data_IF_073113390266
#
_entry.id   IF_073113390266
#
_cell.length_a   1.000
_cell.length_b   1.000
_cell.length_c   1.000
_cell.angle_alpha   90.00
_cell.angle_beta   90.00
_cell.angle_gamma   90.00
#
_symmetry.space_group_name_H-M   'P 1'
#
loop_
_entity.id
_entity.type
_entity.pdbx_description
1 polymer ?
#
# COMPACT_ATOMS: atom_id res chain seq x y z
N UNK A 1 80.78 34.99 0.34
CA UNK A 1 79.32 36.48 0.43
C UNK A 1 79.84 36.58 2.20
N UNK A 2 79.42 37.11 2.62
CA UNK A 2 79.68 37.91 4.12
C UNK A 2 78.28 37.62 4.68
N UNK A 3 78.41 37.79 5.78
CA UNK A 3 76.84 37.10 7.19
C UNK A 3 75.84 38.28 6.61
N UNK A 4 76.11 39.74 6.91
CA UNK A 4 75.17 40.73 6.62
C UNK A 4 74.45 40.09 5.28
N UNK A 5 74.51 40.25 4.13
CA UNK A 5 74.70 40.13 3.05
C UNK A 5 73.61 38.35 3.21
N UNK A 6 74.12 37.19 3.83
CA UNK A 6 73.86 36.13 3.46
C UNK A 6 72.12 36.25 4.57
N UNK A 7 71.80 37.38 5.33
CA UNK A 7 70.82 37.11 6.17
C UNK A 7 69.91 38.09 5.39
N UNK A 8 70.36 39.43 4.42
CA UNK A 8 69.64 40.19 3.87
C UNK A 8 68.83 39.53 2.48
N UNK A 9 69.80 38.32 2.04
CA UNK A 9 69.02 37.78 1.22
C UNK A 9 68.77 36.39 1.13
N UNK A 10 68.25 36.26 2.85
CA UNK A 10 67.59 35.04 3.15
C UNK A 10 68.57 33.82 2.58
N UNK A 11 69.71 33.66 2.66
CA UNK A 11 70.88 32.40 2.16
C UNK A 11 70.39 31.07 2.44
N UNK A 12 69.78 31.08 3.93
CA UNK A 12 69.59 29.89 4.69
C UNK A 12 68.58 29.42 4.06
N UNK A 13 67.20 29.64 4.09
CA UNK A 13 66.10 29.56 3.44
C UNK A 13 66.43 29.15 1.84
N UNK A 14 66.68 29.94 1.27
CA UNK A 14 67.09 29.84 -0.29
C UNK A 14 68.07 28.97 -0.70
N UNK A 15 68.96 28.53 0.18
CA UNK A 15 70.18 27.04 0.08
C UNK A 15 69.11 25.60 -0.06
N UNK A 16 68.09 25.94 1.63
CA UNK A 16 67.14 24.72 1.64
C UNK A 16 66.34 24.44 0.90
N UNK A 17 65.71 25.64 -0.20
CA UNK A 17 64.96 25.57 -0.77
C UNK A 17 65.31 25.25 -2.44
N UNK A 18 66.43 25.27 -2.54
CA UNK A 18 67.39 24.75 -4.22
C UNK A 18 67.10 26.23 -5.07
N UNK A 19 66.95 27.30 -4.54
CA UNK A 19 66.52 28.45 -5.02
C UNK A 19 67.84 29.60 -5.39
N UNK A 20 69.07 29.14 -5.30
CA UNK A 20 70.04 29.95 -5.80
C UNK A 20 71.09 29.05 -7.27
N UNK A 21 71.57 29.80 -8.10
CA UNK A 21 71.90 29.57 -8.93
C UNK A 21 72.98 28.87 -8.51
N UNK A 22 73.72 28.52 -9.72
CA UNK A 22 75.16 27.19 -9.26
C UNK A 22 76.56 28.80 -8.33
N UNK A 23 75.87 29.51 -9.08
CA UNK A 23 77.35 30.57 -8.48
C UNK A 23 77.17 31.15 -7.33
N UNK A 24 76.09 31.15 -6.94
CA UNK A 24 75.24 31.78 -5.35
C UNK A 24 75.52 30.81 -4.48
N UNK A 25 75.30 29.52 -4.92
CA UNK A 25 75.78 28.12 -3.79
C UNK A 25 76.82 28.46 -3.37
N UNK A 26 77.84 28.64 -4.90
CA UNK A 26 79.41 28.18 -4.46
C UNK A 26 79.62 29.56 -3.57
N UNK A 27 79.28 30.74 -3.62
CA UNK A 27 79.60 31.64 -3.15
C UNK A 27 79.18 31.69 -1.66
N UNK A 28 78.00 30.91 -1.34
CA UNK A 28 77.20 30.86 -0.10
C UNK A 28 78.10 29.76 0.88
N UNK A 29 78.57 28.60 0.47
CA UNK A 29 79.32 27.62 0.29
C UNK A 29 80.21 27.80 1.32
N UNK A 30 81.16 28.80 0.36
CA UNK A 30 82.40 29.05 1.27
C UNK A 30 82.08 29.74 2.42
N UNK A 31 81.20 30.54 2.69
CA UNK A 31 80.77 31.91 3.64
C UNK A 31 80.56 30.72 5.01
N UNK A 32 79.70 29.94 4.74
CA UNK A 32 78.40 28.40 5.75
C UNK A 32 79.93 27.96 6.24
N UNK A 33 80.61 27.33 5.40
CA UNK A 33 81.52 26.42 6.63
C UNK A 33 82.61 27.42 6.97
N UNK A 34 82.59 28.87 7.35
CA UNK A 34 83.70 29.58 8.23
C UNK A 34 82.23 30.07 9.09
N UNK A 35 81.45 29.96 9.07
CA UNK A 35 80.29 31.09 9.84
C UNK A 35 78.92 30.24 10.86
N UNK A 36 79.61 29.76 12.20
CA UNK A 36 78.72 29.24 12.96
C UNK A 36 77.37 29.74 12.64
N UNK A 37 76.56 31.30 12.89
CA UNK A 37 75.42 31.76 12.65
C UNK A 37 74.88 30.99 11.30
N UNK A 38 75.63 31.23 10.06
CA UNK A 38 74.62 30.89 9.16
C UNK A 38 74.82 29.04 8.85
N UNK A 39 75.50 28.44 9.37
CA UNK A 39 75.16 27.01 9.80
C UNK A 39 74.29 26.56 10.88
N UNK A 40 73.75 26.77 11.95
CA UNK A 40 72.73 27.04 12.67
C UNK A 40 71.27 27.38 11.65
N UNK A 41 71.44 28.52 11.24
CA UNK A 41 70.22 29.09 10.00
C UNK A 41 70.29 28.07 9.32
N UNK A 42 70.65 27.63 8.53
CA UNK A 42 70.16 26.41 7.30
C UNK A 42 69.76 25.08 8.13
N UNK A 43 70.70 24.99 9.64
CA UNK A 43 70.28 24.07 10.25
C UNK A 43 68.75 23.74 10.73
N UNK A 44 68.42 24.69 11.06
CA UNK A 44 66.94 25.67 11.77
C UNK A 44 65.66 25.30 10.36
N UNK A 45 66.20 25.79 8.95
CA UNK A 45 65.64 26.01 8.05
C UNK A 45 65.55 24.50 7.38
N UNK A 46 66.25 23.43 7.73
CA UNK A 46 66.27 22.50 7.02
C UNK A 46 65.18 21.63 7.82
N UNK A 47 65.44 21.71 9.48
CA UNK A 47 64.36 20.90 10.39
C UNK A 47 62.78 21.56 9.49
N UNK A 48 62.96 22.99 9.69
CA UNK A 48 61.07 23.79 9.58
C UNK A 48 60.86 23.10 8.55
N UNK A 49 61.73 22.67 7.13
CA UNK A 49 61.23 22.30 5.77
C UNK A 49 60.70 20.63 5.70
N UNK A 50 61.52 19.88 6.58
CA UNK A 50 61.15 18.36 6.78
C UNK A 50 59.84 18.56 7.67
N UNK A 51 59.64 19.45 8.86
CA UNK A 51 58.62 18.91 9.30
C UNK A 51 57.12 19.61 8.78
N UNK A 52 57.18 20.76 8.04
CA UNK A 52 56.02 21.29 7.29
C UNK A 52 55.76 20.63 6.12
N UNK A 53 57.08 19.65 5.77
CA UNK A 53 56.21 18.76 4.42
C UNK A 53 55.74 17.46 5.12
N UNK A 54 55.91 17.47 6.25
CA UNK A 54 55.15 15.56 6.86
C UNK A 54 54.02 16.62 7.72
N UNK A 55 53.50 17.79 7.88
CA UNK A 55 52.32 18.12 8.48
C UNK A 55 51.57 18.82 7.48
N UNK A 56 51.64 19.07 5.99
CA UNK A 56 51.19 19.26 4.82
C UNK A 56 50.27 17.99 4.29
N UNK A 57 51.48 16.87 4.44
CA UNK A 57 51.08 16.02 3.67
C UNK A 57 49.97 15.21 4.65
N UNK A 58 49.62 15.23 5.63
CA UNK A 58 48.78 14.32 6.75
C UNK A 58 47.57 15.54 6.38
N UNK A 59 47.74 16.64 6.00
CA UNK A 59 46.72 17.46 5.78
C UNK A 59 45.96 17.05 4.87
N UNK A 60 46.52 17.17 3.40
CA UNK A 60 45.99 16.83 2.34
C UNK A 60 45.26 15.66 2.39
N UNK A 61 46.37 14.18 2.92
CA UNK A 61 45.77 13.12 3.08
C UNK A 61 44.68 12.78 3.71
N UNK A 62 44.23 13.63 5.01
CA UNK A 62 42.98 13.16 6.01
C UNK A 62 41.86 14.41 5.01
N UNK A 63 42.04 15.67 4.24
CA UNK A 63 41.28 15.98 3.45
C UNK A 63 40.60 15.10 2.32
N UNK A 64 41.89 14.66 1.54
CA UNK A 64 41.41 13.58 0.89
C UNK A 64 40.79 12.51 1.12
N UNK A 65 41.23 11.69 2.33
CA UNK A 65 40.26 10.76 3.09
C UNK A 65 38.94 11.24 3.78
N UNK A 66 38.71 12.37 4.12
CA UNK A 66 37.62 12.73 4.68
C UNK A 66 36.46 13.19 3.27
N UNK A 67 36.99 13.58 2.48
CA UNK A 67 36.23 13.52 1.29
C UNK A 67 35.59 12.22 0.63
N UNK A 68 36.25 11.34 0.61
CA UNK A 68 36.05 10.04 -0.07
C UNK A 68 35.06 9.20 1.07
N UNK A 69 35.17 10.03 2.26
CA UNK A 69 34.28 9.54 2.95
C UNK A 69 33.23 10.12 3.16
N UNK A 70 33.12 11.23 3.17
CA UNK A 70 31.39 11.96 3.01
C UNK A 70 31.38 11.34 1.51
N UNK A 71 32.12 10.95 0.38
CA UNK A 71 31.28 10.41 -0.93
C UNK A 71 30.42 9.41 -0.70
N UNK A 72 31.43 8.65 0.25
CA UNK A 72 31.16 7.06 0.11
C UNK A 72 28.99 6.85 1.18
N UNK A 73 29.48 8.06 2.45
CA UNK A 73 28.28 8.15 2.74
C UNK A 73 26.97 8.35 2.23
N UNK A 74 27.14 9.87 1.47
CA UNK A 74 26.16 10.38 0.44
C UNK A 74 25.63 9.38 -0.55
N UNK A 75 26.26 8.77 -0.84
CA UNK A 75 26.09 7.21 -2.02
C UNK A 75 25.32 6.35 -0.84
N UNK A 76 25.79 6.29 -0.19
CA UNK A 76 25.05 4.99 0.85
C UNK A 76 23.82 5.29 1.47
N UNK A 77 23.76 6.82 1.99
CA UNK A 77 22.10 7.10 2.68
C UNK A 77 21.38 7.44 1.07
N UNK A 78 21.76 8.06 -0.51
CA UNK A 78 20.91 7.64 -0.98
C UNK A 78 20.71 6.13 -1.89
N UNK A 79 20.95 5.69 -1.68
CA UNK A 79 20.69 3.65 -2.11
C UNK A 79 19.81 3.29 -0.56
N UNK A 80 20.03 3.78 0.58
CA UNK A 80 19.19 2.91 1.54
C UNK A 80 17.38 4.17 1.75
N UNK A 81 17.90 5.07 0.77
CA UNK A 81 16.59 5.85 0.81
C UNK A 81 15.96 5.36 -0.42
N UNK A 82 16.41 5.47 -1.49
CA UNK A 82 16.00 4.89 -2.86
C UNK A 82 15.24 3.41 -2.96
N UNK A 83 15.76 2.29 -2.17
CA UNK A 83 14.98 0.66 -2.28
C UNK A 83 14.11 0.96 -1.54
N UNK A 84 13.87 1.51 -0.55
CA UNK A 84 12.14 1.51 -0.12
C UNK A 84 11.30 2.75 -0.25
N UNK A 85 11.48 3.29 -0.98
CA UNK A 85 10.81 4.24 -2.03
C UNK A 85 10.17 3.72 -2.97
N UNK A 86 11.20 2.70 -3.94
CA UNK A 86 10.85 2.27 -4.56
C UNK A 86 10.37 0.80 -4.30
N UNK A 87 10.29 0.31 -3.58
CA UNK A 87 9.73 -1.14 -3.09
C UNK A 87 7.70 -0.52 -3.00
N UNK A 88 7.72 0.49 -2.30
CA UNK A 88 6.73 0.77 -1.75
C UNK A 88 5.70 1.39 -2.87
N UNK A 89 6.30 1.82 -3.62
CA UNK A 89 5.86 2.67 -5.22
C UNK A 89 5.35 0.99 -5.53
N UNK A 90 6.15 -0.08 -5.97
CA UNK A 90 5.70 -0.89 -6.67
C UNK A 90 4.88 -1.70 -6.11
N UNK A 91 4.77 -2.26 -4.69
CA UNK A 91 3.93 -2.37 -4.66
C UNK A 91 2.27 -1.93 -4.15
N UNK A 92 2.50 -0.55 -4.15
CA UNK A 92 1.14 0.67 -4.27
C UNK A 92 0.46 0.17 -5.47
N UNK A 93 1.16 0.22 -6.54
CA UNK A 93 1.03 0.09 -8.17
C UNK A 93 0.40 -1.02 -8.25
N UNK A 94 1.45 -2.38 -7.77
CA UNK A 94 0.32 -3.32 -7.93
C UNK A 94 -1.08 -3.64 -7.29
N UNK A 95 -1.14 -3.25 -5.95
CA UNK A 95 -2.65 -2.97 -5.30
C UNK A 95 -3.28 -2.30 -6.46
N UNK A 96 -3.06 -1.12 -6.84
CA UNK A 96 -4.00 -0.25 -7.39
C UNK A 96 -4.45 -1.23 -8.82
N UNK A 97 -3.48 -1.75 -9.46
CA UNK A 97 -3.70 -3.18 -10.71
C UNK A 97 -4.71 -3.87 -10.35
N UNK A 98 -4.09 -4.85 -8.96
CA UNK A 98 -5.53 -5.67 -8.57
C UNK A 98 -6.54 -4.97 -8.15
N UNK A 99 -6.34 -3.87 -7.71
CA UNK A 99 -8.00 -3.42 -7.60
C UNK A 99 -8.34 -3.07 -8.74
N UNK A 100 -8.17 -2.25 -9.63
CA UNK A 100 -8.85 -2.20 -10.85
C UNK A 100 -9.10 -3.42 -11.65
N UNK A 101 -8.48 -4.30 -11.83
CA UNK A 101 -8.31 -5.59 -12.74
C UNK A 101 -9.70 -6.28 -11.70
N UNK A 102 -9.48 -6.13 -10.22
CA UNK A 102 -11.46 -6.56 -9.32
C UNK A 102 -12.40 -5.85 -10.16
N UNK A 103 -12.16 -4.43 -9.81
CA UNK A 103 -13.09 -3.78 -10.52
C UNK A 103 -13.19 -3.61 -11.81
N UNK A 104 -12.89 -3.88 -12.85
CA UNK A 104 -13.34 -4.44 -14.36
C UNK A 104 -13.75 -5.51 -14.62
N UNK A 105 -13.42 -6.67 -13.68
CA UNK A 105 -14.07 -7.73 -13.50
C UNK A 105 -15.91 -7.59 -13.08
N UNK A 106 -15.72 -6.60 -11.46
CA UNK A 106 -16.86 -6.36 -11.09
C UNK A 106 -17.62 -5.72 -12.16
N UNK A 107 -17.26 -5.27 -13.59
CA UNK A 107 -18.55 -4.23 -14.56
C UNK A 107 -19.12 -5.33 -15.24
N UNK A 108 -18.61 -6.81 -15.21
CA UNK A 108 -19.56 -8.21 -15.26
C UNK A 108 -20.64 -8.31 -13.79
N UNK A 109 -21.03 -6.81 -13.06
CA UNK A 109 -22.30 -7.06 -12.49
C UNK A 109 -22.67 -7.37 -13.50
N UNK A 110 -23.71 -8.61 -13.39
CA UNK A 110 -25.17 -8.85 -14.06
C UNK A 110 -26.05 -7.49 -13.94
N UNK A 111 -26.49 -7.41 -15.07
CA UNK A 111 -26.91 -5.77 -14.97
C UNK A 111 -28.11 -5.74 -14.46
N UNK A 112 -27.77 -5.26 -13.11
CA UNK A 112 -28.96 -4.73 -12.29
C UNK A 112 -29.35 -3.15 -12.25
N UNK A 113 -29.70 -3.22 -13.23
CA UNK A 113 -30.50 -2.69 -14.14
C UNK A 113 -31.83 -3.16 -13.94
N UNK A 114 -32.48 -3.06 -12.85
CA UNK A 114 -34.09 -3.07 -12.47
C UNK A 114 -34.85 -3.17 -13.86
N UNK A 115 -34.14 -4.10 -15.12
CA UNK A 115 -35.09 -3.50 -16.24
C UNK A 115 -36.96 -3.99 -15.58
N UNK A 116 -37.58 -2.81 -16.25
CA UNK A 116 -39.41 -2.96 -15.53
C UNK A 116 -39.70 -4.31 -16.73
N UNK A 117 -40.40 -5.38 -15.68
CA UNK A 117 -40.79 -6.91 -15.99
C UNK A 117 -42.39 -6.50 -15.34
N UNK A 118 -43.04 -7.50 -15.69
CA UNK A 118 -43.84 -7.72 -15.21
C UNK A 118 -43.87 -8.87 -15.03
N UNK A 119 -44.44 -9.54 -13.36
CA UNK A 119 -44.32 -10.65 -12.19
C UNK A 119 -45.54 -10.97 -11.84
N UNK A 120 -45.78 -11.96 -11.89
CA UNK A 120 -47.04 -12.18 -11.05
C UNK A 120 -47.02 -12.86 -9.73
N UNK A 121 -47.97 -12.22 -8.73
CA UNK A 121 -48.27 -12.71 -7.44
C UNK A 121 -48.53 -13.79 -6.90
N UNK A 122 -48.73 -14.30 -6.40
CA UNK A 122 -49.25 -15.60 -5.41
C UNK A 122 -49.30 -15.37 -4.46
N UNK A 123 -50.72 -16.05 -3.61
CA UNK A 123 -51.37 -15.62 -2.34
C UNK A 123 -50.21 -16.63 -1.65
N UNK A 124 -49.20 -16.30 -0.95
CA UNK A 124 -48.90 -17.57 0.41
C UNK A 124 -49.88 -17.62 1.61
N UNK A 125 -50.65 -18.55 1.99
CA UNK A 125 -51.26 -18.70 2.82
C UNK A 125 -50.03 -18.72 4.53
N UNK A 126 -50.54 -18.52 5.64
CA UNK A 126 -49.98 -18.01 6.87
C UNK A 126 -49.47 -20.08 7.13
N UNK A 127 -48.78 -20.22 7.64
CA UNK A 127 -48.07 -22.16 8.38
C UNK A 127 -49.20 -22.12 9.18
N UNK A 128 -50.04 -21.83 9.98
CA UNK A 128 -50.77 -21.81 10.80
C UNK A 128 -52.11 -22.77 10.31
N UNK A 129 -52.41 -22.54 8.95
CA UNK A 129 -53.33 -23.03 7.69
C UNK A 129 -52.66 -24.50 7.00
N UNK A 130 -53.66 -25.39 7.53
CA UNK A 130 -52.92 -26.76 6.77
C UNK A 130 -52.93 -27.10 5.00
N UNK A 131 -53.03 -25.81 4.47
CA UNK A 131 -52.87 -25.74 3.24
C UNK A 131 -51.54 -25.12 2.60
N UNK A 132 -50.70 -25.96 2.04
CA UNK A 132 -49.59 -25.30 1.23
C UNK A 132 -49.78 -24.73 0.00
N UNK A 133 -50.38 -23.66 -0.22
CA UNK A 133 -49.95 -23.40 -1.83
C UNK A 133 -48.83 -23.62 -2.59
N UNK A 134 -49.35 -24.47 -4.16
CA UNK A 134 -48.23 -25.03 -4.90
C UNK A 134 -48.44 -23.67 -5.93
N UNK A 135 -47.67 -23.45 -6.74
CA UNK A 135 -47.51 -22.79 -7.84
C UNK A 135 -46.53 -23.04 -8.57
N UNK A 136 -46.35 -22.82 -10.09
CA UNK A 136 -45.35 -23.14 -11.71
C UNK A 136 -45.36 -21.59 -11.69
N UNK A 137 -43.79 -21.79 -11.91
CA UNK A 137 -43.52 -20.32 -12.78
C UNK A 137 -42.70 -21.08 -14.18
N UNK A 138 -42.44 -19.84 -15.17
CA UNK A 138 -41.86 -20.19 -16.45
C UNK A 138 -40.36 -20.13 -16.22
N UNK A 139 -39.61 -20.87 -16.32
CA UNK A 139 -38.15 -20.52 -16.46
C UNK A 139 -37.40 -19.30 -17.18
N UNK A 140 -38.24 -18.54 -17.65
CA UNK A 140 -37.90 -17.31 -18.37
C UNK A 140 -38.20 -15.99 -17.24
N UNK A 141 -38.85 -16.56 -15.90
CA UNK A 141 -39.18 -15.67 -14.78
C UNK A 141 -37.91 -15.19 -14.15
N UNK A 142 -37.49 -13.76 -14.05
CA UNK A 142 -36.76 -13.20 -12.93
C UNK A 142 -37.50 -13.12 -11.77
N UNK A 143 -38.33 -12.63 -11.06
CA UNK A 143 -38.92 -13.10 -10.01
C UNK A 143 -40.38 -13.44 -9.89
N UNK A 144 -40.66 -13.39 -8.86
CA UNK A 144 -41.95 -13.83 -8.73
C UNK A 144 -42.74 -13.01 -7.48
N UNK A 145 -44.19 -12.15 -7.13
CA UNK A 145 -44.43 -11.65 -6.18
C UNK A 145 -45.18 -13.08 -5.09
N UNK A 146 -44.84 -12.74 -3.90
CA UNK A 146 -45.20 -13.44 -2.62
C UNK A 146 -45.90 -12.94 -1.50
N UNK A 147 -47.34 -12.85 -1.79
CA UNK A 147 -48.04 -11.81 -1.11
C UNK A 147 -48.61 -13.14 0.16
N UNK A 148 -48.53 -12.23 1.39
CA UNK A 148 -48.88 -12.92 2.87
C UNK A 148 -49.33 -11.82 3.19
N UNK A 149 -50.25 -12.63 4.20
CA UNK A 149 -51.32 -12.02 4.91
C UNK A 149 -50.74 -12.35 6.62
N UNK A 150 -50.46 -11.66 7.24
CA UNK A 150 -50.37 -11.49 8.60
C UNK A 150 -51.60 -11.39 9.69
N UNK A 151 -51.86 -12.17 10.45
CA UNK A 151 -52.86 -11.65 11.40
C UNK A 151 -52.84 -10.30 12.01
N UNK A 152 -53.82 -9.79 12.82
CA UNK A 152 -54.40 -8.64 13.08
C UNK A 152 -53.12 -8.88 14.71
N UNK A 153 -52.22 -7.92 14.88
CA UNK A 153 -51.58 -7.84 16.02
C UNK A 153 -50.23 -8.87 16.06
N UNK A 154 -49.93 -9.52 15.04
CA UNK A 154 -48.65 -9.84 14.56
C UNK A 154 -47.36 -8.79 14.33
N UNK A 155 -46.44 -8.40 14.68
CA UNK A 155 -45.34 -7.71 14.72
C UNK A 155 -44.18 -8.18 14.82
N UNK A 156 -43.50 -8.30 13.63
CA UNK A 156 -42.17 -9.07 13.28
C UNK A 156 -40.66 -7.00 13.26
N UNK A 157 -39.87 -7.90 14.06
CA UNK A 157 -38.93 -6.32 13.88
C UNK A 157 -37.96 -6.30 12.61
N UNK A 158 -38.37 -7.85 11.78
CA UNK A 158 -37.27 -8.45 10.63
C UNK A 158 -37.84 -9.61 10.04
N UNK A 159 -37.69 -9.92 8.39
CA UNK A 159 -38.32 -10.77 8.17
C UNK A 159 -36.97 -11.67 7.63
N UNK A 160 -37.22 -13.21 7.62
CA UNK A 160 -36.01 -13.53 6.55
C UNK A 160 -36.91 -14.67 6.15
N UNK A 161 -36.45 -14.69 4.59
CA UNK A 161 -37.00 -15.61 3.72
C UNK A 161 -36.03 -16.82 3.19
N UNK A 162 -35.99 -17.81 3.18
CA UNK A 162 -35.31 -18.56 2.30
C UNK A 162 -36.16 -19.58 0.90
N UNK A 163 -35.41 -20.30 0.42
CA UNK A 163 -36.22 -21.22 -0.50
C UNK A 163 -34.73 -22.21 -0.81
N UNK A 164 -35.42 -23.21 0.32
CA UNK A 164 -34.85 -24.48 -0.11
C UNK A 164 -35.41 -25.48 -1.20
N UNK A 165 -34.70 -26.32 -1.59
CA UNK A 165 -34.76 -27.72 -2.80
C UNK A 165 -35.36 -28.66 -2.04
N UNK A 166 -35.87 -29.03 -2.73
CA UNK A 166 -36.31 -30.49 -2.98
C UNK A 166 -35.70 -31.71 -1.45
N UNK A 167 -34.27 -31.27 -1.46
CA UNK A 167 -33.79 -31.73 -0.31
C UNK A 167 -34.26 -31.25 0.93
N UNK A 168 -34.28 -29.80 0.99
CA UNK A 168 -34.42 -28.94 2.24
C UNK A 168 -33.01 -28.61 2.60
N UNK A 169 -32.18 -28.35 1.30
CA UNK A 169 -31.09 -27.12 1.29
C UNK A 169 -31.48 -26.23 0.91
N UNK A 170 -30.99 -24.96 2.01
CA UNK A 170 -30.86 -23.42 1.55
C UNK A 170 -30.41 -23.24 0.30
N UNK A 171 -31.31 -23.05 -0.83
CA UNK A 171 -30.36 -22.10 -2.49
C UNK A 171 -30.45 -20.95 -2.12
N UNK A 172 -31.74 -20.16 -1.55
CA UNK A 172 -30.92 -18.63 -1.45
C UNK A 172 -32.10 -18.19 -0.24
N UNK A 173 -31.54 -16.99 0.09
CA UNK A 173 -32.06 -16.28 1.18
C UNK A 173 -31.64 -14.91 1.82
N UNK A 174 -32.31 -14.00 2.29
CA UNK A 174 -31.47 -12.85 3.24
C UNK A 174 -32.98 -12.05 4.21
N UNK A 175 -32.14 -11.93 5.07
CA UNK A 175 -33.00 -10.97 6.06
C UNK A 175 -33.27 -10.00 5.23
N UNK A 176 -34.36 -9.65 6.09
CA UNK A 176 -35.37 -8.17 5.49
C UNK A 176 -35.85 -7.48 6.32
N UNK A 177 -35.87 -5.93 6.36
CA UNK A 177 -36.40 -4.87 7.50
C UNK A 177 -37.87 -5.32 7.38
N UNK A 178 -38.31 -4.93 8.59
CA UNK A 178 -40.26 -5.06 8.21
C UNK A 178 -40.52 -3.76 7.32
N UNK A 179 -41.44 -4.18 6.59
CA UNK A 179 -41.98 -3.48 5.78
C UNK A 179 -42.85 -2.02 6.18
N UNK A 180 -42.67 -1.13 6.36
CA UNK A 180 -43.25 -0.21 7.35
C UNK A 180 -44.48 -0.01 7.17
N UNK A 181 -45.75 -0.09 7.55
CA UNK A 181 -46.94 0.27 7.30
C UNK A 181 -47.89 -0.61 8.24
N UNK A 182 -49.44 0.10 8.23
CA UNK A 182 -50.44 -0.81 9.12
C UNK A 182 -50.98 -1.97 8.61
N UNK A 183 -50.80 -1.93 7.67
CA UNK A 183 -51.38 -3.01 6.42
C UNK A 183 -50.56 -4.40 6.52
N UNK A 184 -51.71 -5.49 7.18
CA UNK A 184 -51.38 -6.87 7.22
C UNK A 184 -50.73 -7.57 6.52
N UNK A 185 -51.04 -7.04 5.22
CA UNK A 185 -50.59 -7.60 4.18
C UNK A 185 -49.37 -7.06 3.10
N UNK A 186 -48.72 -8.59 3.16
CA UNK A 186 -47.17 -7.75 2.67
C UNK A 186 -46.74 -8.33 1.18
N UNK A 187 -46.08 -7.78 0.14
CA UNK A 187 -45.68 -8.27 -0.63
C UNK A 187 -44.18 -8.42 -1.06
N UNK A 188 -43.70 -9.72 -1.12
CA UNK A 188 -42.07 -10.40 -1.75
C UNK A 188 -42.12 -10.60 -3.06
N UNK A 189 -40.49 -9.79 -3.53
CA UNK A 189 -40.59 -9.77 -4.83
C UNK A 189 -39.22 -11.28 -4.45
N UNK A 190 -39.75 -12.13 -4.64
CA UNK A 190 -38.90 -13.20 -4.56
C UNK A 190 -37.24 -13.61 -6.25
N UNK A 191 -36.56 -13.78 -5.99
CA UNK A 191 -35.36 -13.59 -7.13
C UNK A 191 -35.76 -14.95 -7.52
N UNK A 192 -35.50 -15.24 -8.61
CA UNK A 192 -35.80 -16.77 -9.01
C UNK A 192 -34.79 -17.01 -10.32
N UNK A 193 -34.45 -15.84 -10.96
CA UNK A 193 -33.63 -16.02 -11.87
C UNK A 193 -32.24 -16.58 -12.01
N UNK A 194 -31.67 -17.32 -10.62
CA UNK A 194 -30.57 -17.95 -10.89
C UNK A 194 -30.63 -19.18 -9.98
N UNK A 195 -31.96 -20.02 -10.36
CA UNK A 195 -32.81 -21.34 -9.83
C UNK A 195 -32.70 -22.07 -11.31
N UNK A 196 -32.60 -23.28 -10.66
CA UNK A 196 -32.40 -24.18 -12.48
C UNK A 196 -34.48 -24.81 -12.09
N UNK A 197 -34.53 -25.08 -13.45
CA UNK A 197 -35.91 -26.18 -13.33
C UNK A 197 -36.32 -27.03 -12.51
N UNK A 198 -36.65 -26.79 -11.40
CA UNK A 198 -37.28 -27.81 -10.31
C UNK A 198 -38.34 -27.58 -9.44
N UNK A 199 -38.27 -28.26 -8.37
CA UNK A 199 -39.28 -28.40 -7.42
C UNK A 199 -38.27 -27.78 -5.86
N UNK A 200 -38.93 -26.02 -5.48
CA UNK A 200 -38.69 -25.74 -4.51
C UNK A 200 -39.88 -25.54 -3.32
N UNK A 201 -39.16 -24.74 -2.53
CA UNK A 201 -39.85 -24.54 -0.93
C UNK A 201 -39.73 -22.88 -0.83
N UNK A 202 -40.45 -22.16 -0.74
CA UNK A 202 -39.97 -20.63 -0.06
C UNK A 202 -41.04 -20.67 1.15
N UNK A 203 -40.08 -19.87 2.28
CA UNK A 203 -40.39 -19.96 3.91
C UNK A 203 -39.68 -19.14 4.08
N UNK A 204 -41.00 -18.03 4.67
CA UNK A 204 -41.00 -16.89 5.48
C UNK A 204 -40.90 -17.13 6.90
N UNK A 205 -39.76 -16.41 7.48
CA UNK A 205 -39.69 -16.71 8.77
C UNK A 205 -39.59 -14.98 9.65
N UNK A 206 -40.25 -14.71 10.80
CA UNK A 206 -40.50 -13.49 11.55
C UNK A 206 -39.84 -13.47 12.38
N UNK A 207 -38.63 -12.39 12.95
CA UNK A 207 -38.17 -12.16 13.95
C UNK A 207 -38.96 -11.26 14.85
N UNK A 208 -38.61 -11.83 16.46
CA UNK A 208 -38.97 -10.62 16.96
C UNK A 208 -38.59 -11.27 18.38
N UNK A 209 -37.78 -9.99 19.28
CA UNK A 209 -37.20 -9.99 20.40
C UNK A 209 -36.33 -11.96 20.73
N UNK A 210 -35.52 -11.52 19.81
CA UNK A 210 -34.08 -12.88 19.10
C UNK A 210 -35.19 -13.98 19.31
N UNK A 211 -36.43 -14.35 19.01
CA UNK A 211 -36.97 -15.52 18.55
C UNK A 211 -37.49 -15.75 17.46
N UNK A 212 -37.41 -16.68 16.25
CA UNK A 212 -37.39 -16.34 15.27
C UNK A 212 -38.78 -18.41 14.62
N UNK A 213 -40.03 -17.20 13.93
CA UNK A 213 -41.37 -17.93 14.24
C UNK A 213 -41.69 -18.22 12.51
N UNK A 214 -41.90 -19.54 11.81
CA UNK A 214 -42.21 -19.55 10.63
C UNK A 214 -43.80 -19.01 10.33
N UNK A 215 -43.83 -18.20 9.62
CA UNK A 215 -44.78 -17.58 9.46
C UNK A 215 -45.64 -18.22 7.89
N UNK A 216 -44.93 -18.35 7.09
CA UNK A 216 -45.62 -19.28 5.90
C UNK A 216 -44.81 -19.75 5.15
N UNK A 217 -45.63 -20.84 4.48
CA UNK A 217 -44.43 -21.90 3.56
C UNK A 217 -45.33 -21.70 2.47
N UNK A 218 -44.69 -22.22 1.05
CA UNK A 218 -45.38 -22.21 0.01
C UNK A 218 -44.51 -23.14 -0.95
N UNK A 219 -45.23 -23.97 -2.03
CA UNK A 219 -44.44 -24.97 -3.05
C UNK A 219 -44.55 -24.16 -3.99
N UNK A 220 -43.24 -24.25 -5.02
CA UNK A 220 -43.32 -23.67 -6.36
C UNK A 220 -42.38 -24.52 -7.11
N UNK A 221 -42.48 -24.56 -8.38
CA UNK A 221 -41.70 -25.49 -9.33
C UNK A 221 -41.38 -24.59 -10.86
N UNK A 222 -40.31 -24.70 -10.93
CA UNK A 222 -40.15 -23.84 -12.42
C UNK A 222 -40.20 -24.50 -13.20
N UNK A 223 -41.08 -24.21 -14.19
CA UNK A 223 -41.33 -25.12 -15.69
C UNK A 223 -39.91 -25.28 -16.69
N UNK A 224 -39.94 -25.58 -17.43
CA UNK A 224 -38.77 -25.57 -18.95
C UNK A 224 -39.81 -24.52 -20.13
#
# INVERSE_FOLDING_TARGET
MDHETAVQLQAAERYVLDEFSPKERADFEEHFFGCPGCADEVRSATILAANTKVVLKEAVLDEENARKAAERAGRRNRLRLFWPLTASAALNFALLAAFGLARWHATDLPDSGIEPQFYRSFGVPAASRSAIASFSLSAGSRFFGARFDLMPGQHFDSFEYQILDSTGTPRSGRALPSPGGENSEMELAVPVASLEPGEYVLVLRGRQQGQSTEISRARFSIQR
#
